data_IF_024952940267
#
_entry.id   IF_024952940267
#
_cell.length_a   1.000
_cell.length_b   1.000
_cell.length_c   1.000
_cell.angle_alpha   90.00
_cell.angle_beta   90.00
_cell.angle_gamma   90.00
#
_symmetry.space_group_name_H-M   'P 1'
#
loop_
_entity.id
_entity.type
_entity.pdbx_description
1 polymer ?
#
# COMPACT_ATOMS: atom_id res chain seq x y z
N UNK A 1 -20.90 -60.85 57.35
CA UNK A 1 -20.16 -58.79 57.22
C UNK A 1 -21.34 -58.65 56.11
N UNK A 2 -22.92 -58.08 56.86
CA UNK A 2 -22.73 -57.04 57.08
C UNK A 2 -22.88 -56.28 56.07
N UNK A 3 -23.89 -55.33 55.67
CA UNK A 3 -25.29 -55.23 55.79
C UNK A 3 -26.18 -54.54 54.50
N UNK A 4 -27.46 -54.99 54.09
CA UNK A 4 -28.04 -54.37 52.47
C UNK A 4 -28.83 -53.37 53.43
N UNK A 5 -29.17 -52.53 52.06
CA UNK A 5 -29.95 -51.28 51.82
C UNK A 5 -31.25 -52.02 51.67
N UNK A 6 -32.25 -51.45 52.30
CA UNK A 6 -33.81 -51.18 51.66
C UNK A 6 -34.50 -49.92 52.36
N UNK A 7 -35.38 -49.39 52.03
CA UNK A 7 -35.85 -48.10 52.66
C UNK A 7 -37.47 -47.91 53.05
N UNK A 8 -37.33 -46.55 53.75
CA UNK A 8 -39.28 -45.66 53.36
C UNK A 8 -39.17 -44.28 53.66
N UNK A 9 -40.24 -43.86 52.85
CA UNK A 9 -40.23 -43.13 52.14
C UNK A 9 -42.43 -42.41 52.85
N UNK A 10 -42.77 -41.48 53.09
CA UNK A 10 -42.05 -40.35 53.46
C UNK A 10 -43.42 -39.59 54.60
N UNK A 11 -43.55 -38.31 55.02
CA UNK A 11 -44.43 -37.12 53.55
C UNK A 11 -43.96 -35.88 54.49
N UNK A 12 -44.51 -34.76 53.06
CA UNK A 12 -44.50 -33.61 53.56
C UNK A 12 -45.44 -32.42 54.35
N UNK A 13 -45.57 -31.92 54.86
CA UNK A 13 -45.83 -30.75 54.39
C UNK A 13 -45.77 -29.31 54.26
N UNK A 14 -45.85 -28.24 53.21
CA UNK A 14 -46.04 -27.23 53.41
C UNK A 14 -45.53 -25.63 54.28
N UNK A 15 -45.12 -25.01 53.49
CA UNK A 15 -45.01 -23.28 53.25
C UNK A 15 -44.87 -22.32 54.62
N UNK A 16 -44.30 -21.39 54.47
CA UNK A 16 -44.58 -20.07 54.61
C UNK A 16 -43.74 -18.93 55.58
N UNK A 17 -43.50 -17.69 55.43
CA UNK A 17 -43.10 -16.41 56.61
C UNK A 17 -41.15 -16.28 56.25
N UNK A 18 -40.82 -14.99 56.42
CA UNK A 18 -41.58 -13.99 55.68
C UNK A 18 -40.26 -13.11 55.95
N UNK A 19 -39.86 -11.96 55.26
CA UNK A 19 -39.17 -11.10 55.13
C UNK A 19 -38.42 -10.58 56.55
N UNK A 20 -37.25 -10.45 56.74
CA UNK A 20 -36.21 -9.06 56.67
C UNK A 20 -35.12 -9.06 57.28
N UNK A 21 -34.32 -8.12 56.52
CA UNK A 21 -33.31 -7.38 57.27
C UNK A 21 -32.00 -6.73 56.40
N UNK A 22 -31.91 -5.19 56.82
CA UNK A 22 -31.28 -4.21 55.67
C UNK A 22 -29.61 -4.47 55.78
N UNK A 23 -29.10 -4.38 54.46
CA UNK A 23 -27.53 -4.07 54.64
C UNK A 23 -27.52 -2.63 53.69
N UNK A 24 -27.37 -1.77 53.97
CA UNK A 24 -27.06 -0.76 53.01
C UNK A 24 -25.60 -0.90 53.10
N UNK A 25 -25.25 -1.16 51.89
CA UNK A 25 -23.44 -1.13 50.98
C UNK A 25 -23.33 0.40 50.55
N UNK A 26 -22.61 0.58 51.45
CA UNK A 26 -22.06 2.25 51.14
C UNK A 26 -20.95 1.82 50.29
N UNK A 27 -20.98 1.87 48.75
CA UNK A 27 -20.13 1.63 47.50
C UNK A 27 -19.10 3.14 47.42
N UNK A 28 -17.65 3.12 47.95
CA UNK A 28 -16.65 3.81 48.18
C UNK A 28 -16.24 3.90 46.03
N UNK A 29 -17.17 4.46 45.54
CA UNK A 29 -17.07 4.81 43.98
C UNK A 29 -15.61 5.66 44.44
N UNK A 30 -14.10 4.60 44.43
CA UNK A 30 -12.80 5.67 44.06
C UNK A 30 -12.81 5.91 42.81
N UNK A 31 -13.50 6.97 42.41
CA UNK A 31 -12.92 7.33 41.06
C UNK A 31 -11.42 7.64 40.66
N UNK A 32 -10.75 6.92 40.07
CA UNK A 32 -9.25 6.71 39.60
C UNK A 32 -9.84 7.59 38.44
N UNK A 33 -9.40 8.92 38.84
CA UNK A 33 -9.22 9.72 37.36
C UNK A 33 -8.27 8.91 36.12
N UNK A 34 -8.40 8.25 35.11
CA UNK A 34 -7.48 8.28 34.08
C UNK A 34 -6.45 9.44 34.15
N UNK A 35 -5.47 9.78 34.64
CA UNK A 35 -4.18 10.64 33.98
C UNK A 35 -3.87 10.23 32.60
N UNK A 36 -3.90 10.21 31.84
CA UNK A 36 -3.15 10.10 30.19
C UNK A 36 -3.09 11.70 30.11
N UNK A 37 -2.00 11.75 29.58
CA UNK A 37 -1.19 13.21 29.84
C UNK A 37 -1.07 13.16 27.58
N UNK A 38 -1.65 13.27 27.12
CA UNK A 38 -1.90 13.55 25.52
C UNK A 38 -2.11 14.37 24.95
N UNK A 39 -3.00 15.53 25.16
CA UNK A 39 -3.56 16.61 24.90
C UNK A 39 -2.58 17.92 25.05
N UNK A 40 -2.04 18.91 24.52
CA UNK A 40 -1.08 19.32 24.79
C UNK A 40 -2.39 20.80 24.36
N UNK A 41 -2.53 21.68 25.20
CA UNK A 41 -3.51 23.03 24.78
C UNK A 41 -2.52 24.15 24.29
N UNK A 42 -3.08 25.01 23.32
CA UNK A 42 -2.59 26.70 22.92
C UNK A 42 -4.16 27.41 24.04
N UNK A 43 -3.48 28.23 24.73
CA UNK A 43 -4.11 29.62 24.72
C UNK A 43 -3.13 30.97 24.81
N UNK A 44 -4.06 32.12 24.56
CA UNK A 44 -3.50 33.21 24.43
C UNK A 44 -3.43 34.17 25.62
N UNK A 45 -2.45 34.35 26.84
CA UNK A 45 -2.40 35.42 27.78
C UNK A 45 -3.53 36.74 27.75
N UNK A 46 -3.76 37.88 28.35
CA UNK A 46 -3.55 39.09 28.45
C UNK A 46 -3.02 40.19 27.59
N UNK A 47 -1.58 39.59 27.47
CA UNK A 47 -0.73 40.34 27.15
C UNK A 47 0.25 39.94 25.49
N UNK A 48 -0.75 38.96 25.08
CA UNK A 48 -0.57 38.26 23.54
C UNK A 48 0.16 37.45 23.46
N UNK A 49 0.66 36.87 24.57
CA UNK A 49 1.62 35.52 25.33
C UNK A 49 0.84 34.25 24.59
N UNK A 50 1.86 33.38 23.61
CA UNK A 50 0.93 31.91 23.25
C UNK A 50 1.71 31.13 24.54
N UNK A 51 0.55 30.59 25.31
CA UNK A 51 1.18 29.62 26.33
C UNK A 51 0.31 27.81 25.96
N UNK A 52 1.26 26.74 26.06
CA UNK A 52 1.15 25.62 26.20
C UNK A 52 0.96 24.78 27.39
N UNK A 53 -0.01 24.02 27.78
CA UNK A 53 -0.42 23.41 29.02
C UNK A 53 -0.80 21.84 28.45
N UNK A 54 -0.88 20.79 29.54
CA UNK A 54 -1.24 19.87 29.39
C UNK A 54 -2.84 19.63 29.89
N UNK A 55 -3.12 21.01 30.75
CA UNK A 55 -4.15 20.85 31.46
C UNK A 55 -5.37 22.00 31.14
N UNK A 56 -6.75 21.81 30.78
CA UNK A 56 -7.43 22.15 29.91
C UNK A 56 -7.80 23.46 30.81
N UNK A 57 -7.51 24.87 30.02
CA UNK A 57 -7.98 25.72 30.56
C UNK A 57 -9.32 26.40 29.56
N UNK A 58 -10.34 27.51 29.76
CA UNK A 58 -11.45 27.87 28.97
C UNK A 58 -11.16 28.30 27.93
N UNK A 59 -10.35 29.24 28.17
CA UNK A 59 -9.19 29.87 27.07
C UNK A 59 -8.32 28.95 25.91
N UNK A 60 -8.10 27.82 26.85
CA UNK A 60 -7.16 27.17 25.64
C UNK A 60 -7.77 26.21 24.60
N UNK A 61 -7.46 26.29 23.57
CA UNK A 61 -8.16 25.10 22.43
C UNK A 61 -7.16 23.67 22.28
N UNK A 62 -7.51 22.95 22.09
CA UNK A 62 -6.39 21.20 21.83
C UNK A 62 -5.60 21.67 20.95
N UNK A 63 -4.30 21.62 21.05
CA UNK A 63 -3.70 21.45 20.02
C UNK A 63 -3.58 20.29 18.86
N UNK A 64 -4.66 20.71 17.86
CA UNK A 64 -4.43 19.32 17.28
C UNK A 64 -3.23 19.45 16.08
N UNK A 65 -2.36 18.87 16.52
CA UNK A 65 -0.96 18.35 16.08
C UNK A 65 -2.07 17.81 14.71
N UNK A 66 -2.00 18.26 13.62
CA UNK A 66 -1.97 17.01 12.27
C UNK A 66 -0.61 15.92 12.19
N UNK A 67 -1.37 14.59 12.76
CA UNK A 67 -0.78 13.62 12.77
C UNK A 67 0.44 13.33 11.68
N UNK A 68 1.46 13.98 11.58
CA UNK A 68 1.92 13.62 10.06
C UNK A 68 2.70 12.07 10.20
N UNK A 69 2.60 11.48 9.29
CA UNK A 69 2.85 10.37 8.93
C UNK A 69 4.35 10.32 9.63
N UNK A 70 4.88 9.43 10.39
CA UNK A 70 6.03 9.15 10.91
C UNK A 70 7.33 9.10 9.62
N UNK A 71 8.28 10.20 9.78
CA UNK A 71 8.84 10.03 8.44
C UNK A 71 10.36 10.06 8.87
N UNK A 72 11.40 9.33 8.61
CA UNK A 72 12.65 8.94 9.29
C UNK A 72 13.77 10.24 8.38
N UNK A 73 14.66 10.83 8.85
CA UNK A 73 15.42 11.59 7.92
C UNK A 73 16.64 10.91 7.73
N UNK A 74 17.17 10.63 6.67
CA UNK A 74 18.64 10.57 6.14
C UNK A 74 18.90 11.08 5.13
N UNK A 75 20.41 10.31 4.57
CA UNK A 75 21.02 11.01 3.72
C UNK A 75 21.28 10.55 2.63
N UNK A 76 21.16 10.62 1.41
CA UNK A 76 21.33 9.24 0.47
C UNK A 76 22.61 10.10 0.39
N UNK A 77 23.56 9.00 -0.14
CA UNK A 77 25.22 8.75 -0.24
C UNK A 77 24.86 8.70 -2.22
N UNK A 78 24.05 7.76 -2.75
CA UNK A 78 24.34 8.07 -4.38
C UNK A 78 22.69 6.90 -4.63
N UNK A 79 22.65 7.57 -6.14
CA UNK A 79 21.47 6.55 -6.62
C UNK A 79 21.67 5.64 -7.79
N UNK A 80 21.15 4.45 -7.33
CA UNK A 80 21.56 3.35 -8.26
C UNK A 80 20.90 2.98 -9.79
N UNK A 81 19.56 4.02 -9.88
CA UNK A 81 19.02 3.36 -11.20
C UNK A 81 17.45 4.91 -10.56
N UNK A 82 16.57 4.41 -11.32
CA UNK A 82 15.41 5.72 -11.64
C UNK A 82 14.45 5.36 -10.45
N UNK A 83 14.74 4.52 -9.79
CA UNK A 83 13.30 4.56 -8.51
C UNK A 83 14.15 3.04 -7.49
N UNK A 84 15.74 3.18 -7.10
CA UNK A 84 16.70 2.86 -6.08
C UNK A 84 17.26 3.75 -5.97
N UNK A 85 17.61 4.00 -4.21
CA UNK A 85 19.03 4.72 -3.54
C UNK A 85 19.20 3.89 -2.49
N UNK A 86 20.91 4.65 -2.19
CA UNK A 86 21.48 4.12 -0.83
C UNK A 86 21.68 5.41 -0.03
N UNK A 87 21.55 5.07 0.91
CA UNK A 87 21.44 5.58 2.00
C UNK A 87 23.06 5.74 2.36
N UNK A 88 23.63 6.78 3.59
CA UNK A 88 24.90 6.85 3.81
C UNK A 88 25.54 5.55 5.02
N UNK A 89 24.36 5.13 5.86
CA UNK A 89 24.38 4.08 6.28
C UNK A 89 24.21 2.57 5.70
N UNK A 90 24.62 2.39 4.11
CA UNK A 90 25.09 1.46 3.24
C UNK A 90 23.39 0.98 3.06
N UNK A 91 22.23 1.75 3.59
CA UNK A 91 21.34 0.59 3.41
C UNK A 91 20.20 1.09 2.05
N UNK A 92 19.78 0.34 1.40
CA UNK A 92 19.32 0.76 0.25
C UNK A 92 17.82 0.97 0.11
N UNK A 93 17.26 1.63 -0.76
CA UNK A 93 15.97 2.42 -0.67
C UNK A 93 15.01 1.92 -2.04
N UNK A 94 14.20 1.10 -2.19
CA UNK A 94 13.18 0.89 -3.31
C UNK A 94 12.02 2.10 -3.11
N UNK A 95 11.75 2.59 -3.84
CA UNK A 95 10.56 3.97 -3.90
C UNK A 95 9.33 3.01 -4.22
N UNK A 96 8.39 3.25 -3.06
CA UNK A 96 6.84 2.54 -3.08
C UNK A 96 6.16 2.98 -4.62
N UNK A 97 5.12 2.33 -5.27
CA UNK A 97 4.57 2.52 -6.17
C UNK A 97 4.82 2.81 -7.22
N UNK A 98 6.05 2.91 -7.75
CA UNK A 98 6.81 2.99 -8.67
C UNK A 98 7.63 2.35 -9.45
N UNK A 99 7.59 2.02 -10.62
CA UNK A 99 9.01 1.50 -11.31
C UNK A 99 9.57 2.13 -12.26
N UNK A 100 10.37 2.46 -12.88
CA UNK A 100 11.10 3.22 -13.46
C UNK A 100 11.54 2.96 -14.35
N UNK A 101 12.26 3.15 -15.75
CA UNK A 101 12.65 2.01 -16.42
C UNK A 101 14.43 1.38 -16.36
N UNK A 102 14.61 0.41 -16.61
CA UNK A 102 15.77 -0.10 -15.78
C UNK A 102 16.56 0.55 -16.49
N UNK A 103 17.85 0.79 -16.54
CA UNK A 103 19.30 0.66 -16.81
C UNK A 103 20.12 -0.22 -16.66
N UNK A 104 21.04 -0.28 -17.96
CA UNK A 104 21.97 -1.00 -18.29
C UNK A 104 22.70 -1.89 -16.91
N UNK A 105 22.98 -3.19 -16.98
CA UNK A 105 23.82 -4.07 -16.09
C UNK A 105 24.21 -5.15 -16.68
N UNK A 106 25.02 -5.87 -15.74
CA UNK A 106 26.01 -7.06 -16.23
C UNK A 106 24.89 -8.23 -16.84
N UNK A 107 23.41 -8.36 -16.64
CA UNK A 107 22.88 -9.23 -17.14
C UNK A 107 21.25 -8.87 -17.77
N UNK A 108 21.50 -7.78 -18.04
CA UNK A 108 20.31 -6.33 -19.07
C UNK A 108 19.88 -5.23 -19.63
N UNK A 109 20.14 -5.05 -21.10
CA UNK A 109 19.85 -4.21 -21.58
C UNK A 109 19.49 -2.76 -20.96
N UNK A 110 19.64 -1.98 -20.66
CA UNK A 110 19.22 -0.47 -20.66
C UNK A 110 17.34 -0.24 -21.24
N UNK A 111 16.45 -0.11 -20.78
CA UNK A 111 14.98 -0.01 -21.12
C UNK A 111 14.90 1.56 -21.77
N UNK A 112 14.17 2.19 -22.60
CA UNK A 112 14.49 3.73 -23.14
C UNK A 112 13.59 4.25 -21.35
N UNK A 113 14.20 5.70 -21.48
CA UNK A 113 14.13 6.32 -19.76
C UNK A 113 14.73 5.93 -19.04
N UNK A 114 15.16 5.09 -18.72
CA UNK A 114 15.78 4.70 -17.32
C UNK A 114 17.05 5.62 -17.37
N UNK A 115 18.24 5.92 -18.12
CA UNK A 115 19.14 7.03 -17.69
C UNK A 115 18.28 8.04 -17.48
N UNK A 116 17.31 8.73 -18.17
CA UNK A 116 16.54 9.84 -18.12
C UNK A 116 15.77 10.36 -16.23
N UNK A 117 15.13 8.78 -16.78
CA UNK A 117 14.75 8.63 -14.44
C UNK A 117 15.71 8.83 -13.67
N UNK A 118 17.09 8.06 -13.92
CA UNK A 118 18.31 7.94 -12.58
C UNK A 118 19.01 9.42 -12.79
N UNK A 119 19.03 10.33 -13.95
CA UNK A 119 20.10 11.55 -13.92
C UNK A 119 18.85 12.04 -13.41
N UNK A 120 17.60 12.20 -13.45
CA UNK A 120 16.46 13.14 -12.62
C UNK A 120 16.57 13.05 -11.03
N UNK A 121 16.31 11.53 -11.05
CA UNK A 121 16.78 11.51 -9.11
C UNK A 121 17.78 11.83 -8.73
N UNK A 122 18.87 11.52 -9.42
CA UNK A 122 20.12 11.87 -9.10
C UNK A 122 20.55 13.49 -8.75
N UNK A 123 20.28 14.16 -9.89
CA UNK A 123 19.99 15.97 -9.59
C UNK A 123 19.26 16.06 -8.56
N UNK A 124 17.87 15.82 -7.99
CA UNK A 124 17.12 16.18 -7.06
C UNK A 124 17.82 15.30 -5.71
N UNK A 125 18.36 13.82 -5.79
CA UNK A 125 18.42 13.31 -4.42
C UNK A 125 19.65 13.38 -3.87
N UNK A 126 21.07 13.14 -5.30
CA UNK A 126 22.66 13.00 -4.72
C UNK A 126 22.97 13.55 -3.96
N UNK A 127 23.69 13.18 -2.69
CA UNK A 127 24.02 14.22 -1.38
C UNK A 127 22.89 14.89 -0.35
N UNK A 128 21.36 14.55 -0.79
CA UNK A 128 20.79 15.54 0.18
C UNK A 128 20.01 14.52 0.88
N UNK A 129 19.42 15.29 2.28
CA UNK A 129 18.70 14.54 2.97
C UNK A 129 16.91 14.38 2.43
N UNK A 130 16.67 13.05 2.53
CA UNK A 130 15.45 12.95 2.62
C UNK A 130 14.36 12.35 3.74
N UNK A 131 12.88 12.16 3.68
CA UNK A 131 12.27 11.63 4.51
C UNK A 131 11.34 10.51 4.17
N UNK A 132 12.26 9.05 4.68
CA UNK A 132 11.59 8.27 3.79
C UNK A 132 10.07 7.93 5.21
N UNK A 133 8.88 7.84 4.33
CA UNK A 133 7.58 7.64 4.74
C UNK A 133 7.19 5.95 4.59
N UNK A 134 7.49 5.11 5.12
CA UNK A 134 6.88 3.60 5.18
C UNK A 134 5.08 2.86 5.11
N UNK A 135 5.11 2.27 4.53
CA UNK A 135 3.80 1.79 4.48
C UNK A 135 3.84 0.40 5.31
N UNK A 136 2.75 -0.85 5.43
CA UNK A 136 2.63 -1.64 6.62
C UNK A 136 4.25 -2.93 6.29
N UNK A 137 4.07 -2.82 4.95
CA UNK A 137 5.77 -3.67 4.65
C UNK A 137 6.90 -2.49 4.62
N UNK A 138 7.80 -2.42 5.11
CA UNK A 138 9.06 -1.67 5.55
C UNK A 138 10.29 -2.12 4.80
N UNK A 139 10.16 -3.38 4.61
CA UNK A 139 11.09 -3.96 3.85
C UNK A 139 10.99 -5.36 2.69
N UNK A 140 11.27 -5.17 1.20
CA UNK A 140 11.57 -6.66 0.55
C UNK A 140 12.05 -7.53 0.88
N UNK A 141 12.13 -8.51 0.05
CA UNK A 141 12.77 -10.12 0.34
C UNK A 141 14.10 -9.98 0.16
N UNK A 142 14.98 -8.61 -0.71
CA UNK A 142 16.27 -8.34 -1.14
C UNK A 142 16.69 -7.52 0.27
N UNK A 143 15.25 -7.42 1.36
CA UNK A 143 16.12 -6.45 2.60
C UNK A 143 16.43 -4.68 1.97
N UNK A 144 16.07 -4.15 0.83
CA UNK A 144 15.93 -3.33 0.92
C UNK A 144 14.88 -2.70 1.55
N UNK A 145 14.80 -1.42 2.40
CA UNK A 145 13.94 -0.96 2.67
C UNK A 145 12.53 -0.26 1.84
N UNK A 146 11.62 -0.43 1.81
CA UNK A 146 10.61 0.25 0.86
C UNK A 146 9.81 1.27 1.70
N UNK A 147 9.68 2.65 0.85
CA UNK A 147 9.59 3.97 1.03
C UNK A 147 8.82 4.73 0.06
N UNK A 148 8.03 5.91 0.53
CA UNK A 148 7.69 7.38 -0.32
C UNK A 148 8.79 8.26 0.39
N UNK A 149 9.53 8.72 -0.87
CA UNK A 149 10.23 9.65 -0.04
C UNK A 149 10.08 11.18 -0.38
N UNK A 150 10.48 12.55 0.53
CA UNK A 150 9.76 13.48 0.91
C UNK A 150 11.22 14.05 1.04
N UNK A 151 11.08 15.00 0.10
CA UNK A 151 12.09 16.69 0.43
C UNK A 151 11.63 17.74 1.81
N UNK A 152 12.50 18.40 2.36
CA UNK A 152 12.47 18.79 3.63
C UNK A 152 11.23 20.00 3.18
N UNK A 153 11.23 20.54 1.63
CA UNK A 153 10.38 21.41 1.32
C UNK A 153 8.55 20.74 1.28
N UNK A 154 8.26 19.54 1.66
CA UNK A 154 7.65 18.48 1.58
C UNK A 154 6.97 18.11 0.05
N UNK A 155 8.27 18.05 -0.90
CA UNK A 155 8.21 17.52 -2.48
C UNK A 155 7.94 15.81 -2.43
N UNK A 156 7.00 15.25 -2.48
CA UNK A 156 6.91 13.66 -2.46
C UNK A 156 7.79 13.15 -4.14
N UNK A 157 8.56 12.34 -3.84
CA UNK A 157 9.61 12.02 -4.73
C UNK A 157 9.12 11.30 -5.91
N UNK A 158 8.57 10.64 -5.05
CA UNK A 158 7.44 9.00 -6.37
C UNK A 158 6.36 9.79 -7.22
N UNK A 159 5.55 10.51 -6.52
CA UNK A 159 4.78 11.09 -7.22
C UNK A 159 5.40 11.90 -8.44
N UNK A 160 6.42 12.83 -8.23
CA UNK A 160 6.97 13.41 -9.03
C UNK A 160 7.58 12.87 -10.27
N UNK A 161 7.98 12.07 -9.76
CA UNK A 161 9.21 10.87 -10.94
C UNK A 161 7.59 10.47 -11.73
N UNK A 162 6.34 10.20 -11.16
CA UNK A 162 5.05 9.53 -12.12
C UNK A 162 4.73 10.74 -13.06
N UNK A 163 4.55 11.75 -12.41
CA UNK A 163 3.90 12.82 -12.73
C UNK A 163 5.10 13.88 -14.08
N UNK A 164 6.14 13.55 -14.05
CA UNK A 164 7.30 13.54 -14.86
C UNK A 164 7.29 12.80 -16.30
N UNK A 165 6.52 11.77 -16.05
CA UNK A 165 6.59 10.67 -16.88
C UNK A 165 8.27 9.77 -16.67
N UNK A 166 8.36 9.67 -16.04
CA UNK A 166 9.89 8.94 -15.65
C UNK A 166 9.79 7.55 -14.86
N UNK A 167 8.75 7.54 -14.29
CA UNK A 167 7.93 6.07 -13.91
C UNK A 167 6.99 5.45 -14.46
N UNK A 168 6.29 4.24 -14.07
CA UNK A 168 4.84 3.45 -14.38
C UNK A 168 5.04 3.53 -12.79
N UNK A 169 3.51 3.67 -12.54
CA UNK A 169 2.71 3.19 -11.41
C UNK A 169 2.81 1.43 -11.41
N UNK A 170 3.59 0.93 -10.18
CA UNK A 170 3.02 -0.37 -9.66
C UNK A 170 2.70 -0.35 -8.37
N UNK A 171 1.83 -0.95 -8.06
CA UNK A 171 1.29 -0.68 -6.83
C UNK A 171 0.99 -2.98 -6.40
N UNK A 172 1.74 -2.61 -5.29
CA UNK A 172 1.67 -4.19 -4.44
C UNK A 172 1.17 -4.11 -3.19
N UNK A 173 0.36 -4.77 -2.96
CA UNK A 173 -0.39 -5.14 -1.78
C UNK A 173 0.92 -5.85 -0.77
N UNK A 174 0.89 -4.71 0.40
CA UNK A 174 -0.18 -4.69 1.13
C UNK A 174 0.39 -3.33 1.10
N UNK A 175 1.20 -2.52 0.38
CA UNK A 175 1.69 -0.95 0.18
C UNK A 175 0.95 -0.46 -1.06
N UNK A 176 -0.04 0.45 -0.46
CA UNK A 176 -0.82 0.89 -1.47
C UNK A 176 -0.97 3.03 -0.88
N UNK A 177 -0.42 2.79 0.02
CA UNK A 177 -0.11 4.30 0.12
C UNK A 177 -0.15 5.33 -1.06
N UNK A 178 -0.61 6.55 -0.81
CA UNK A 178 -1.00 7.10 -2.36
C UNK A 178 -1.28 6.18 -3.17
N UNK A 179 -2.09 5.27 -3.67
CA UNK A 179 -2.09 4.45 -4.99
C UNK A 179 -2.95 5.27 -5.51
N UNK A 180 -4.06 6.14 -5.04
CA UNK A 180 -4.94 6.90 -5.94
C UNK A 180 -4.21 8.26 -6.55
N UNK A 181 -3.14 8.82 -6.12
CA UNK A 181 -2.80 9.96 -5.84
C UNK A 181 -1.89 9.12 -7.00
N UNK A 182 -0.93 8.58 -7.28
CA UNK A 182 -0.11 8.01 -8.16
C UNK A 182 -0.71 7.90 -9.44
N UNK A 183 -1.78 6.74 -9.20
CA UNK A 183 -2.47 6.68 -10.39
C UNK A 183 -3.29 7.70 -11.35
N UNK A 184 -3.67 8.64 -10.51
CA UNK A 184 -4.21 10.21 -11.46
C UNK A 184 -3.07 10.65 -11.72
N UNK A 185 -1.93 10.77 -10.89
CA UNK A 185 -0.80 11.75 -11.54
C UNK A 185 -0.33 10.67 -12.90
N UNK A 186 -0.17 9.48 -13.35
CA UNK A 186 -0.05 8.25 -14.14
C UNK A 186 -1.05 9.20 -15.33
N UNK A 187 -2.34 8.91 -15.01
CA UNK A 187 -3.16 9.66 -16.08
C UNK A 187 -2.96 10.88 -16.75
N UNK A 188 -2.24 11.88 -15.86
CA UNK A 188 -2.08 13.20 -16.57
C UNK A 188 -0.74 13.22 -17.05
N UNK A 189 0.35 12.41 -17.04
CA UNK A 189 1.60 12.03 -17.82
C UNK A 189 0.90 11.52 -18.98
N UNK A 190 0.35 10.42 -18.94
CA UNK A 190 0.01 9.79 -19.98
C UNK A 190 -1.04 10.55 -20.89
N UNK A 191 -1.66 11.65 -20.53
CA UNK A 191 -2.62 11.92 -21.51
C UNK A 191 -1.68 13.32 -22.25
N UNK A 192 -0.77 13.67 -21.43
CA UNK A 192 0.37 15.09 -21.67
C UNK A 192 1.35 14.37 -22.72
N UNK A 193 1.87 13.15 -22.76
CA UNK A 193 2.65 12.59 -23.76
C UNK A 193 4.02 12.56 -22.58
N UNK A 194 4.09 12.82 -21.44
CA UNK A 194 5.30 13.01 -20.77
C UNK A 194 6.35 11.68 -20.52
N UNK A 195 7.68 12.24 -20.96
CA UNK A 195 8.55 11.08 -20.61
C UNK A 195 8.56 9.77 -21.46
N UNK A 196 8.16 8.49 -20.50
CA UNK A 196 8.21 7.52 -21.31
C UNK A 196 6.81 7.37 -22.10
N UNK A 197 5.60 7.98 -21.37
CA UNK A 197 4.42 7.76 -22.50
C UNK A 197 4.64 8.71 -24.00
N UNK A 198 5.54 9.22 -23.91
CA UNK A 198 5.55 9.95 -25.52
C UNK A 198 6.82 8.81 -26.39
N UNK A 199 7.27 7.67 -25.89
CA UNK A 199 8.06 6.88 -26.72
C UNK A 199 6.77 5.64 -26.99
N UNK A 200 7.87 5.19 -28.07
CA UNK A 200 7.20 4.43 -28.66
C UNK A 200 6.30 3.10 -28.29
N UNK A 201 7.73 2.26 -27.44
CA UNK A 201 8.30 1.47 -26.78
C UNK A 201 6.94 1.27 -25.32
N UNK A 202 6.38 2.26 -25.24
CA UNK A 202 5.71 2.14 -24.01
C UNK A 202 3.82 2.74 -24.71
N UNK A 203 3.80 2.81 -25.58
CA UNK A 203 2.58 2.85 -26.63
C UNK A 203 1.74 1.89 -26.31
N UNK A 204 0.32 1.30 -26.34
CA UNK A 204 -0.65 0.15 -26.11
C UNK A 204 -0.32 -0.46 -27.62
N UNK A 205 -0.21 -1.61 -27.72
CA UNK A 205 -0.28 -2.51 -28.79
C UNK A 205 -1.38 -3.75 -29.01
N UNK A 206 -1.85 -4.37 -30.36
CA UNK A 206 -2.97 -5.52 -30.20
C UNK A 206 -2.02 -6.29 -29.89
N UNK A 207 -2.49 -7.07 -28.90
CA UNK A 207 -2.16 -8.63 -28.69
C UNK A 207 -1.99 -9.52 -29.55
N UNK A 208 -1.22 -9.77 -30.66
CA UNK A 208 -0.84 -10.84 -31.35
C UNK A 208 -0.21 -11.83 -30.69
N UNK A 209 -0.14 -13.13 -31.37
CA UNK A 209 0.39 -14.37 -30.99
C UNK A 209 1.69 -13.79 -30.39
N UNK A 210 1.59 -14.16 -29.61
CA UNK A 210 3.56 -14.24 -28.63
C UNK A 210 4.37 -15.60 -28.70
N UNK A 211 5.09 -15.32 -29.56
CA UNK A 211 6.42 -16.52 -29.76
C UNK A 211 7.79 -16.60 -28.67
N UNK A 212 7.91 -15.59 -28.37
CA UNK A 212 8.79 -14.87 -27.43
C UNK A 212 8.18 -14.43 -26.46
N UNK A 213 9.76 -14.18 -25.35
CA UNK A 213 9.16 -13.34 -23.89
C UNK A 213 9.36 -12.10 -24.50
N UNK A 214 8.44 -10.70 -24.81
CA UNK A 214 8.84 -9.58 -24.58
C UNK A 214 9.78 -8.85 -24.06
N UNK A 215 10.50 -8.07 -24.14
CA UNK A 215 12.16 -7.41 -23.15
C UNK A 215 10.74 -6.18 -22.13
N UNK A 216 10.99 -5.94 -21.22
CA UNK A 216 10.46 -4.92 -19.93
C UNK A 216 9.12 -5.11 -20.01
N UNK A 217 8.54 -3.65 -19.56
CA UNK A 217 7.21 -3.60 -19.05
C UNK A 217 6.13 -3.45 -20.37
N UNK A 218 4.90 -3.84 -20.85
CA UNK A 218 3.92 -3.86 -21.91
C UNK A 218 2.87 -3.73 -21.56
N UNK A 219 2.35 -2.80 -22.50
CA UNK A 219 0.77 -2.78 -22.49
C UNK A 219 0.09 -3.09 -23.74
N UNK A 220 -0.82 -4.06 -23.61
CA UNK A 220 -1.48 -4.91 -24.56
C UNK A 220 -2.98 -4.44 -24.43
N UNK A 221 -3.62 -4.09 -25.79
CA UNK A 221 -4.66 -4.03 -25.78
C UNK A 221 -5.39 -5.80 -26.37
N UNK A 222 -6.27 -5.87 -25.44
CA UNK A 222 -7.19 -7.61 -25.39
C UNK A 222 -8.33 -8.00 -25.17
N UNK A 223 -8.93 -8.74 -25.43
CA UNK A 223 -10.56 -9.16 -24.99
C UNK A 223 -10.31 -10.48 -24.20
N UNK A 224 -10.74 -10.08 -22.94
CA UNK A 224 -10.62 -11.47 -22.05
C UNK A 224 -12.14 -12.20 -22.64
N UNK A 225 -11.60 -13.71 -22.87
CA UNK A 225 -12.50 -14.61 -23.63
C UNK A 225 -13.13 -15.44 -22.34
N UNK A 226 -12.22 -16.08 -21.51
CA UNK A 226 -13.05 -16.86 -19.98
C UNK A 226 -12.23 -16.14 -19.01
N UNK A 227 -12.71 -17.25 -17.82
CA UNK A 227 -11.84 -16.83 -16.71
C UNK A 227 -11.86 -18.19 -15.94
N UNK A 228 -10.69 -18.73 -15.68
CA UNK A 228 -9.98 -19.99 -15.36
C UNK A 228 -10.15 -19.27 -13.56
N UNK A 229 -10.24 -20.72 -12.63
CA UNK A 229 -10.10 -20.32 -11.43
C UNK A 229 -9.11 -21.93 -11.02
N UNK A 230 -8.37 -21.33 -9.92
CA UNK A 230 -7.54 -22.39 -8.67
C UNK A 230 -7.27 -21.85 -7.81
N UNK A 231 -6.90 -22.93 -6.86
CA UNK A 231 -6.98 -22.72 -5.60
C UNK A 231 -5.94 -21.75 -4.73
N UNK A 232 -4.63 -21.27 -6.24
CA UNK A 232 -3.81 -20.19 -5.33
C UNK A 232 -4.25 -18.62 -6.41
N UNK A 233 -4.68 -19.15 -7.88
CA UNK A 233 -5.33 -17.82 -8.74
C UNK A 233 -6.27 -18.00 -9.63
N UNK A 234 -6.65 -16.57 -9.65
CA UNK A 234 -7.52 -16.32 -10.60
C UNK A 234 -7.35 -15.85 -12.43
N UNK A 235 -7.56 -16.57 -13.17
CA UNK A 235 -6.74 -16.68 -14.43
C UNK A 235 -7.99 -16.33 -15.94
N UNK A 236 -7.41 -14.29 -16.38
CA UNK A 236 -8.01 -14.07 -17.41
C UNK A 236 -7.54 -14.43 -18.82
N UNK A 237 -8.49 -15.23 -19.33
CA UNK A 237 -8.00 -15.64 -20.45
C UNK A 237 -7.80 -14.57 -21.35
N UNK A 238 -6.67 -14.71 -22.20
CA UNK A 238 -6.34 -13.36 -23.48
C UNK A 238 -6.32 -13.73 -25.05
N UNK A 239 -6.01 -15.07 -24.89
CA UNK A 239 -5.23 -16.06 -26.23
C UNK A 239 -5.05 -17.12 -25.32
N UNK A 240 -4.82 -18.12 -26.48
CA UNK A 240 -4.20 -19.63 -26.73
C UNK A 240 -3.53 -19.85 -25.88
N UNK A 241 -2.38 -18.51 -25.80
CA UNK A 241 -1.01 -19.15 -24.95
C UNK A 241 -0.53 -18.20 -23.77
N UNK A 242 -1.85 -17.31 -23.66
CA UNK A 242 -1.64 -16.27 -22.77
C UNK A 242 -2.61 -16.00 -21.24
N UNK A 243 -2.54 -15.61 -20.49
CA UNK A 243 -3.20 -14.97 -19.59
C UNK A 243 -3.09 -13.96 -18.51
N UNK A 244 -4.27 -13.45 -17.79
CA UNK A 244 -3.95 -12.81 -16.59
C UNK A 244 -3.64 -12.83 -15.50
N UNK A 245 -2.96 -13.32 -14.42
CA UNK A 245 -2.66 -13.94 -13.40
C UNK A 245 -3.46 -13.61 -12.42
N UNK A 246 -4.37 -13.08 -11.56
CA UNK A 246 -4.44 -12.11 -9.85
C UNK A 246 -4.38 -13.76 -9.16
N UNK A 247 -3.53 -13.14 -7.46
CA UNK A 247 -3.99 -14.44 -6.87
C UNK A 247 -4.45 -14.13 -5.77
N UNK A 248 -5.38 -14.90 -5.90
CA UNK A 248 -6.88 -15.21 -4.84
C UNK A 248 -6.81 -14.50 -3.43
N UNK A 249 -5.19 -14.23 -2.92
CA UNK A 249 -5.61 -13.29 -2.03
C UNK A 249 -5.79 -11.66 -1.84
N UNK A 250 -5.32 -11.21 -3.01
CA UNK A 250 -5.52 -9.91 -3.65
C UNK A 250 -6.62 -9.71 -4.41
N UNK A 251 -7.85 -10.87 -4.27
CA UNK A 251 -8.68 -10.52 -5.10
C UNK A 251 -9.94 -9.31 -4.54
N UNK A 252 -9.50 -9.27 -3.18
CA UNK A 252 -10.39 -8.07 -2.63
C UNK A 252 -9.91 -6.75 -3.30
N UNK A 253 -9.17 -6.07 -3.89
CA UNK A 253 -9.01 -5.49 -4.47
C UNK A 253 -9.71 -5.25 -5.85
N UNK A 254 -9.93 -5.99 -6.68
CA UNK A 254 -10.30 -5.67 -7.83
C UNK A 254 -12.23 -6.03 -7.86
N UNK A 255 -12.69 -5.32 -8.66
CA UNK A 255 -14.05 -5.94 -9.00
C UNK A 255 -14.22 -6.87 -9.30
N UNK A 256 -15.54 -7.74 -9.63
CA UNK A 256 -15.90 -9.07 -9.57
C UNK A 256 -15.07 -9.40 -11.13
N UNK A 257 -14.53 -10.31 -11.35
CA UNK A 257 -13.57 -10.48 -12.23
C UNK A 257 -14.46 -10.60 -13.89
N UNK A 258 -16.03 -11.27 -13.45
CA UNK A 258 -16.60 -11.48 -14.66
C UNK A 258 -16.78 -10.23 -15.36
N UNK A 259 -16.75 -9.40 -14.48
CA UNK A 259 -16.99 -7.60 -15.23
C UNK A 259 -15.74 -7.64 -16.53
N UNK A 260 -14.97 -8.03 -16.88
CA UNK A 260 -13.75 -7.83 -17.41
C UNK A 260 -14.03 -8.74 -19.05
N UNK A 261 -15.26 -10.25 -18.71
CA UNK A 261 -15.48 -10.62 -19.61
C UNK A 261 -16.05 -10.34 -20.98
N UNK A 262 -15.84 -10.78 -22.18
CA UNK A 262 -16.00 -10.21 -23.42
C UNK A 262 -15.46 -8.10 -23.73
N UNK A 263 -15.39 -8.07 -22.76
CA UNK A 263 -14.67 -6.19 -22.92
C UNK A 263 -13.53 -5.69 -23.76
N UNK A 264 -13.45 -4.76 -24.12
CA UNK A 264 -12.22 -4.22 -24.61
C UNK A 264 -11.52 -3.79 -23.28
N UNK A 265 -9.91 -4.00 -23.42
CA UNK A 265 -9.34 -3.96 -22.05
C UNK A 265 -7.26 -3.42 -22.57
N UNK A 266 -7.38 -2.13 -21.95
CA UNK A 266 -5.73 -2.78 -21.65
C UNK A 266 -5.50 -2.91 -20.78
N UNK A 267 -4.19 -4.07 -20.86
CA UNK A 267 -3.60 -4.42 -19.86
C UNK A 267 -1.93 -3.72 -19.68
N UNK A 268 -1.58 -3.98 -18.74
CA UNK A 268 -0.17 -3.28 -18.06
C UNK A 268 0.60 -4.14 -17.58
N UNK A 269 1.93 -4.84 -17.78
CA UNK A 269 2.57 -5.12 -16.80
C UNK A 269 3.98 -6.59 -17.62
N UNK A 270 4.69 -6.73 -17.11
CA UNK A 270 5.85 -7.68 -17.39
C UNK A 270 4.93 -8.62 -17.93
N UNK A 271 5.27 -9.57 -19.06
CA UNK A 271 5.08 -10.96 -19.65
C UNK A 271 6.27 -11.87 -19.10
N UNK A 272 5.80 -12.82 -18.41
CA UNK A 272 6.60 -14.15 -18.05
C UNK A 272 6.03 -15.23 -19.00
N UNK A 273 7.46 -16.17 -18.96
CA UNK A 273 6.87 -17.40 -19.98
C UNK A 273 7.54 -18.74 -19.09
N UNK A 274 6.63 -19.68 -19.22
CA UNK A 274 7.13 -20.47 -18.67
C UNK A 274 6.81 -21.69 -19.66
N UNK A 275 7.68 -22.57 -20.63
CA UNK A 275 7.80 -23.34 -21.71
C UNK A 275 7.25 -22.51 -22.69
N UNK A 276 5.81 -22.95 -23.46
CA UNK A 276 5.16 -22.23 -24.33
C UNK A 276 4.03 -21.37 -24.25
N UNK A 277 3.76 -21.30 -22.72
CA UNK A 277 2.71 -20.38 -22.01
C UNK A 277 3.02 -19.08 -21.58
N UNK A 278 2.29 -17.86 -21.43
CA UNK A 278 2.73 -16.99 -21.50
C UNK A 278 1.52 -16.45 -20.40
N UNK A 279 2.29 -15.27 -18.95
CA UNK A 279 1.20 -15.13 -18.45
C UNK A 279 1.94 -13.20 -17.93
N UNK A 280 0.85 -12.08 -17.45
CA UNK A 280 0.90 -10.95 -16.94
C UNK A 280 0.43 -11.41 -15.88
N UNK A 281 1.38 -11.64 -14.72
CA UNK A 281 0.62 -10.86 -13.57
C UNK A 281 0.46 -9.30 -12.95
N UNK A 282 -1.17 -9.52 -12.41
CA UNK A 282 -1.71 -8.60 -12.20
C UNK A 282 -1.66 -8.73 -10.75
N UNK A 283 -1.39 -7.53 -10.02
CA UNK A 283 -1.28 -7.38 -8.93
C UNK A 283 -2.16 -6.48 -8.12
N UNK A 284 -2.52 -5.48 -9.40
CA UNK A 284 -3.71 -4.49 -8.52
C UNK A 284 -4.33 -4.05 -9.60
N UNK A 285 -6.19 -3.33 -9.81
CA UNK A 285 -6.22 -3.24 -10.47
C UNK A 285 -6.54 -2.33 -11.54
N UNK A 286 -5.14 -1.26 -11.17
CA UNK A 286 -4.79 -0.32 -11.53
C UNK A 286 -4.21 -0.52 -13.03
N UNK A 287 -3.72 -2.03 -13.11
CA UNK A 287 -2.85 -2.78 -14.34
C UNK A 287 -4.33 -2.72 -15.60
N UNK A 288 -5.44 -2.76 -15.01
CA UNK A 288 -6.34 -2.88 -16.64
C UNK A 288 -7.23 -1.97 -16.33
N UNK A 289 -7.13 -1.20 -18.08
CA UNK A 289 -7.72 0.05 -17.91
C UNK A 289 -9.46 -0.38 -18.91
N UNK A 290 -10.40 -0.49 -19.14
CA UNK A 290 -11.83 -0.58 -19.67
C UNK A 290 -11.83 0.43 -20.46
N UNK A 291 -11.71 0.19 -21.87
CA UNK A 291 -12.74 0.71 -23.36
C UNK A 291 -13.90 1.11 -22.87
#
# INVERSE_FOLDING_TARGET
MHFTRAPRIPPNPSLSFLKFCLFTIFLIVVHTQPGLADTIYRSTDPHGRTLYSDIPTPTAKPLQLAAQPARSKYRVARVIDGDTVVLENNKRVRLLGVNAPEIENRFRPAEPGGIEAKKWLQGKLQGRSVYLEHDRQTQDHYKRMLAHLYLADGEHINLSLVEKGLAVVTLISPNLLHANTLIKAQQRAEAKKLGVWSMKQYQPRQLVKLTEKPFGWQRYRVKVTALKRNRRFSRLIIGKNIDLTIANQDLALFPRLETYLNKPLEVRGWVSRKKNHFSIRIQHPSALILY
#
